data_IF_835611612440
#
_entry.id   IF_835611612440
#
_cell.length_a   1.000
_cell.length_b   1.000
_cell.length_c   1.000
_cell.angle_alpha   90.00
_cell.angle_beta   90.00
_cell.angle_gamma   90.00
#
_symmetry.space_group_name_H-M   'P 1'
#
loop_
_entity.id
_entity.type
_entity.pdbx_description
1 polymer ?
#
# COMPACT_ATOMS: atom_id res chain seq x y z
N UNK A 1 53.66 -41.91 6.61
CA UNK A 1 52.56 -40.94 6.10
C UNK A 1 51.88 -40.46 6.93
N UNK A 2 51.40 -39.40 7.57
CA UNK A 2 50.60 -38.96 8.60
C UNK A 2 49.54 -38.21 7.38
N UNK A 3 48.04 -38.66 7.97
CA UNK A 3 46.87 -38.78 7.46
C UNK A 3 46.28 -36.89 7.55
N UNK A 4 46.59 -36.54 6.09
CA UNK A 4 46.16 -34.74 6.10
C UNK A 4 44.62 -34.88 6.40
N UNK A 5 44.44 -34.34 7.18
CA UNK A 5 42.85 -33.70 8.19
C UNK A 5 42.65 -33.44 6.86
N UNK A 6 40.81 -33.34 6.40
CA UNK A 6 40.19 -33.24 5.81
C UNK A 6 40.16 -31.49 6.18
N UNK A 7 39.99 -30.09 5.27
CA UNK A 7 39.25 -28.99 5.73
C UNK A 7 38.22 -29.04 6.40
N UNK A 8 37.88 -28.30 7.15
CA UNK A 8 36.48 -27.94 7.63
C UNK A 8 35.97 -27.40 7.03
N UNK A 9 34.34 -27.94 6.94
CA UNK A 9 33.39 -27.33 5.58
C UNK A 9 33.14 -25.98 5.73
N UNK A 10 33.61 -25.11 4.60
CA UNK A 10 33.35 -23.87 4.65
C UNK A 10 32.03 -23.84 4.51
N UNK A 11 31.25 -22.63 5.93
CA UNK A 11 30.15 -22.48 5.67
C UNK A 11 30.03 -21.27 5.03
N UNK A 12 29.03 -21.43 4.11
CA UNK A 12 29.22 -20.68 2.99
C UNK A 12 28.77 -19.06 3.58
N UNK A 13 29.21 -17.96 3.20
CA UNK A 13 28.44 -17.04 4.12
C UNK A 13 27.12 -16.87 3.55
N UNK A 14 26.51 -16.44 4.73
CA UNK A 14 24.67 -16.25 4.41
C UNK A 14 24.54 -15.18 3.33
N UNK A 15 23.91 -15.41 1.88
CA UNK A 15 23.37 -14.72 1.29
C UNK A 15 22.46 -13.77 1.12
N UNK A 16 22.78 -12.91 2.11
CA UNK A 16 21.69 -11.73 2.79
C UNK A 16 21.45 -10.72 2.06
N UNK A 17 22.57 -10.52 0.68
CA UNK A 17 22.16 -9.30 0.17
C UNK A 17 21.50 -8.92 -1.07
N UNK A 18 20.47 -10.33 -1.27
CA UNK A 18 19.77 -10.30 -2.65
C UNK A 18 18.76 -9.86 -2.22
N UNK A 19 18.12 -10.69 -1.16
CA UNK A 19 16.90 -10.45 -0.56
C UNK A 19 16.57 -8.88 -0.06
N UNK A 20 17.24 -8.23 0.19
CA UNK A 20 16.87 -7.08 0.35
C UNK A 20 16.73 -5.88 -0.32
N UNK A 21 17.40 -6.15 -1.65
CA UNK A 21 17.45 -5.05 -2.79
C UNK A 21 15.99 -5.09 -3.33
N UNK A 22 15.75 -6.80 -3.11
CA UNK A 22 14.02 -7.24 -3.85
C UNK A 22 13.11 -6.62 -2.59
N UNK A 23 13.05 -6.66 -1.84
CA UNK A 23 12.26 -5.97 -0.52
C UNK A 23 12.19 -4.29 -0.30
N UNK A 24 12.97 -3.80 -0.57
CA UNK A 24 13.30 -2.25 -1.34
C UNK A 24 12.22 -1.64 -2.47
N UNK A 25 12.63 -2.74 -3.47
CA UNK A 25 11.99 -2.11 -4.94
C UNK A 25 10.27 -2.69 -4.17
N UNK A 26 10.23 -3.21 -3.76
CA UNK A 26 8.82 -4.04 -3.76
C UNK A 26 8.05 -1.90 -2.85
N UNK A 27 6.86 -2.17 -3.37
CA UNK A 27 6.00 -0.84 -3.18
C UNK A 27 5.64 -1.46 -1.89
N UNK A 28 5.31 -0.10 -1.35
CA UNK A 28 4.63 0.07 -0.05
C UNK A 28 2.98 -0.81 -0.11
N UNK A 29 2.67 -1.59 0.70
CA UNK A 29 1.27 -2.11 0.19
C UNK A 29 0.30 -0.88 1.23
N UNK A 30 0.24 0.06 1.00
CA UNK A 30 -0.86 1.04 1.26
C UNK A 30 -1.41 1.51 0.36
N UNK A 31 -3.00 1.68 0.17
CA UNK A 31 -4.03 1.33 -0.81
C UNK A 31 -3.94 3.05 -0.79
N UNK A 32 -5.00 3.78 -1.99
CA UNK A 32 -5.22 4.59 -2.03
C UNK A 32 -5.97 5.26 -1.36
N UNK A 33 -7.24 4.38 -1.06
CA UNK A 33 -8.22 4.93 0.51
C UNK A 33 -7.37 4.82 1.30
N UNK A 34 -5.97 4.52 1.80
CA UNK A 34 -5.18 4.98 3.21
C UNK A 34 -4.81 6.26 3.03
N UNK A 35 -4.37 7.21 2.01
CA UNK A 35 -3.92 8.15 1.84
C UNK A 35 -4.46 8.96 2.86
N UNK A 36 -4.99 9.60 2.96
CA UNK A 36 -5.30 10.34 4.40
C UNK A 36 -4.46 9.73 5.78
N UNK A 37 -4.68 8.54 5.94
CA UNK A 37 -4.18 8.10 7.32
C UNK A 37 -2.02 7.91 7.27
N UNK A 38 -2.04 7.91 6.20
CA UNK A 38 -0.62 8.03 5.41
C UNK A 38 -0.02 9.70 5.70
N UNK A 39 -1.01 10.82 5.19
CA UNK A 39 -0.83 11.65 5.25
C UNK A 39 -0.56 12.38 6.59
N UNK A 40 -1.86 11.78 7.62
CA UNK A 40 -1.93 12.28 8.90
C UNK A 40 -0.67 11.73 9.94
N UNK A 41 -0.09 10.88 9.14
CA UNK A 41 1.15 9.68 10.02
C UNK A 41 2.30 10.58 9.61
N UNK A 42 2.57 11.04 8.35
CA UNK A 42 3.80 11.88 7.87
C UNK A 42 3.62 13.26 8.33
N UNK A 43 2.37 13.95 7.97
CA UNK A 43 2.49 15.40 8.60
C UNK A 43 3.22 15.86 9.41
N UNK A 44 3.71 15.55 10.36
CA UNK A 44 4.89 15.42 11.26
C UNK A 44 6.18 15.50 10.90
N UNK A 45 6.49 15.13 9.54
CA UNK A 45 8.13 14.52 9.43
C UNK A 45 8.29 15.49 8.51
N UNK A 46 9.53 15.63 7.78
CA UNK A 46 10.31 16.46 7.25
C UNK A 46 9.83 16.57 5.93
N UNK A 47 10.32 17.22 4.88
CA UNK A 47 10.09 16.80 3.31
C UNK A 47 10.82 16.19 3.03
N UNK A 48 12.17 15.98 3.76
CA UNK A 48 13.32 14.05 3.70
C UNK A 48 12.38 13.16 3.93
N UNK A 49 12.03 13.31 4.21
CA UNK A 49 11.73 11.75 4.85
C UNK A 49 10.37 11.46 4.18
N UNK A 50 9.34 12.44 4.11
CA UNK A 50 8.59 12.09 3.01
C UNK A 50 8.70 11.59 1.51
N UNK A 51 9.79 12.92 1.41
CA UNK A 51 10.65 12.14 0.09
C UNK A 51 11.27 10.86 -0.12
N UNK A 52 11.72 10.29 1.13
CA UNK A 52 11.70 8.97 0.82
C UNK A 52 10.30 8.10 1.20
N UNK A 53 9.49 8.20 1.26
CA UNK A 53 8.05 7.15 0.95
C UNK A 53 7.62 7.62 -0.56
N UNK A 54 7.53 8.33 -0.64
CA UNK A 54 7.01 8.90 -2.26
C UNK A 54 7.48 7.77 -3.31
N UNK A 55 8.60 7.76 -3.64
CA UNK A 55 9.27 6.64 -4.39
C UNK A 55 8.64 5.38 -4.50
N UNK A 56 7.98 4.53 -3.35
CA UNK A 56 7.87 3.23 -3.48
C UNK A 56 6.01 3.31 -2.98
N UNK A 57 5.64 4.10 -2.85
CA UNK A 57 4.10 4.32 -3.06
C UNK A 57 3.83 4.01 -4.56
N UNK A 58 2.67 3.29 -4.71
CA UNK A 58 1.70 3.41 -5.94
C UNK A 58 1.75 4.06 -6.53
N UNK A 59 1.37 5.00 -7.59
CA UNK A 59 0.93 5.92 -8.22
C UNK A 59 -0.24 6.76 -7.77
N UNK A 60 -1.23 5.88 -7.56
CA UNK A 60 -2.77 6.37 -7.28
C UNK A 60 -2.48 6.75 -6.03
N UNK A 61 -1.94 6.09 -4.82
CA UNK A 61 -1.49 6.30 -3.34
C UNK A 61 -0.32 7.69 -3.28
N UNK A 62 0.17 7.69 -4.13
CA UNK A 62 1.11 8.29 -4.16
C UNK A 62 0.33 10.27 -4.52
N UNK A 63 -0.72 9.82 -5.86
CA UNK A 63 -1.16 11.21 -6.07
C UNK A 63 -2.16 11.58 -5.21
N UNK A 64 -2.93 10.55 -4.72
CA UNK A 64 -3.97 11.33 -3.39
C UNK A 64 -3.57 11.42 -2.21
N UNK A 65 -1.98 11.41 -1.65
CA UNK A 65 -1.40 11.52 -0.65
C UNK A 65 -1.06 13.06 -0.95
N UNK A 66 -0.45 13.34 -2.56
CA UNK A 66 -0.09 14.90 -2.44
C UNK A 66 -1.18 15.53 -2.02
N UNK A 67 -2.57 14.94 -3.17
CA UNK A 67 -3.71 16.15 -2.47
C UNK A 67 -3.87 16.81 -1.44
N UNK A 68 -3.53 15.91 -0.25
CA UNK A 68 -4.11 16.51 1.58
C UNK A 68 -2.26 17.28 1.42
N UNK A 69 -1.58 17.08 1.23
CA UNK A 69 -0.66 18.38 1.53
C UNK A 69 -0.93 19.79 0.72
N UNK A 70 -0.46 21.37 1.49
CA UNK A 70 -0.48 22.04 0.47
C UNK A 70 0.16 22.65 -0.40
N UNK A 71 0.04 23.16 -1.90
CA UNK A 71 1.13 23.27 -2.89
C UNK A 71 2.51 23.50 -2.40
N UNK A 72 2.61 24.26 -1.54
CA UNK A 72 4.03 24.40 -0.76
C UNK A 72 4.72 23.05 0.08
N UNK A 73 4.16 22.54 0.56
CA UNK A 73 4.24 21.39 0.96
C UNK A 73 4.42 19.93 -0.04
N UNK A 74 3.77 20.12 -0.54
CA UNK A 74 3.74 19.32 -2.07
C UNK A 74 5.19 19.06 -2.53
N UNK A 75 5.41 20.49 -3.40
CA UNK A 75 6.40 20.90 -4.16
C UNK A 75 7.75 20.69 -3.06
N UNK A 76 7.65 21.12 -2.20
CA UNK A 76 9.11 20.67 -1.39
C UNK A 76 9.30 19.36 -1.03
N UNK A 77 8.67 18.41 -0.79
CA UNK A 77 8.43 17.13 -0.69
C UNK A 77 8.54 16.40 -2.56
N UNK A 78 8.24 16.90 -3.03
CA UNK A 78 8.78 15.95 -4.70
C UNK A 78 10.15 17.08 -4.66
N UNK A 79 10.64 18.28 -4.81
CA UNK A 79 11.94 18.53 -4.93
C UNK A 79 12.90 18.29 -4.04
N UNK A 80 13.02 17.95 -2.62
CA UNK A 80 13.66 16.67 -1.70
C UNK A 80 13.79 15.34 -2.54
N UNK A 81 12.77 15.02 -2.96
CA UNK A 81 12.71 13.58 -3.85
C UNK A 81 13.39 13.59 -5.17
N UNK A 82 13.52 14.86 -5.52
CA UNK A 82 14.51 14.93 -7.03
C UNK A 82 16.32 14.77 -6.32
N UNK A 83 16.45 15.24 -5.27
CA UNK A 83 18.17 15.26 -4.60
C UNK A 83 18.53 13.82 -4.61
N UNK A 84 19.69 13.38 -5.54
CA UNK A 84 20.27 11.91 -5.09
C UNK A 84 21.09 12.06 -3.67
N UNK A 85 20.31 11.02 -3.07
CA UNK A 85 21.03 10.67 -1.65
C UNK A 85 20.96 9.25 -1.91
N UNK A 86 22.18 8.50 -0.66
CA UNK A 86 22.41 7.24 -0.38
C UNK A 86 21.96 6.92 0.57
N UNK A 87 21.01 5.86 0.61
CA UNK A 87 19.48 5.76 1.91
C UNK A 87 20.24 4.02 1.99
N UNK A 88 20.51 3.66 3.00
CA UNK A 88 20.48 2.35 3.72
C UNK A 88 19.60 1.90 3.49
N UNK A 89 19.32 0.37 2.25
CA UNK A 89 18.44 -0.43 2.02
C UNK A 89 17.72 -0.86 2.76
N UNK A 90 18.31 -1.52 3.91
CA UNK A 90 17.81 -1.74 5.77
C UNK A 90 16.91 -0.91 5.93
N UNK A 91 16.83 0.78 6.46
CA UNK A 91 16.13 1.65 6.69
C UNK A 91 15.27 1.78 6.25
N UNK A 92 14.86 1.45 4.65
CA UNK A 92 14.14 1.26 4.05
C UNK A 92 12.47 0.51 4.28
N UNK A 93 13.66 -0.80 4.16
CA UNK A 93 12.63 -2.12 4.73
C UNK A 93 12.27 -1.95 6.17
N UNK A 94 12.75 -1.39 6.94
CA UNK A 94 11.91 -1.07 8.26
C UNK A 94 10.87 -0.07 8.32
N UNK A 95 11.34 1.47 7.59
CA UNK A 95 10.28 2.00 7.19
C UNK A 95 9.24 1.61 6.57
N UNK A 96 9.31 0.82 5.58
CA UNK A 96 8.05 0.20 5.08
C UNK A 96 7.42 -0.81 5.92
N UNK A 97 7.61 -1.79 6.54
CA UNK A 97 7.25 -2.31 8.15
C UNK A 97 6.41 -1.73 8.88
N UNK A 98 7.11 -0.76 8.92
CA UNK A 98 6.51 0.08 10.44
C UNK A 98 5.35 1.42 9.97
N UNK A 99 5.19 1.74 8.56
CA UNK A 99 4.28 2.64 8.01
C UNK A 99 3.00 1.95 7.66
N UNK A 100 3.78 0.74 7.04
CA UNK A 100 2.38 -0.62 6.54
C UNK A 100 1.70 -0.59 8.14
N UNK A 101 2.48 -1.04 9.37
CA UNK A 101 1.91 -1.41 10.38
C UNK A 101 1.22 -0.25 11.14
N UNK A 102 1.56 1.21 11.22
CA UNK A 102 1.10 2.09 11.87
C UNK A 102 -0.61 2.81 11.24
N UNK A 103 -0.38 2.57 9.50
CA UNK A 103 -1.49 2.67 8.58
C UNK A 103 -2.77 1.76 9.07
N UNK A 104 -2.31 0.62 9.10
CA UNK A 104 -3.35 -0.53 9.95
C UNK A 104 -3.94 -0.47 10.55
N UNK A 105 -2.98 0.06 11.97
CA UNK A 105 -3.46 -0.05 13.21
C UNK A 105 -4.24 1.64 13.81
N UNK A 106 -4.37 2.53 12.34
CA UNK A 106 -4.66 3.78 12.52
C UNK A 106 -6.39 3.45 11.95
N UNK A 107 -7.09 3.69 13.22
CA UNK A 107 -8.61 3.42 13.02
C UNK A 107 -9.09 4.83 13.60
N UNK A 108 -10.21 5.47 12.63
CA UNK A 108 -10.92 6.56 12.88
C UNK A 108 -10.54 7.89 11.83
N UNK A 109 -10.68 9.00 12.40
CA UNK A 109 -10.59 9.90 11.32
C UNK A 109 -11.94 10.78 11.37
N UNK A 110 -12.26 11.67 10.26
CA UNK A 110 -13.58 12.19 10.30
C UNK A 110 -14.40 11.98 9.92
N UNK A 111 -14.40 10.67 8.71
CA UNK A 111 -14.92 9.91 7.87
C UNK A 111 -15.53 9.33 8.69
N UNK A 112 -14.69 8.13 9.53
CA UNK A 112 -15.44 7.21 10.33
C UNK A 112 -16.32 7.72 11.29
N UNK A 113 -16.09 9.40 11.66
CA UNK A 113 -16.70 9.71 12.68
C UNK A 113 -18.48 10.32 12.32
N UNK A 114 -18.23 10.46 10.66
CA UNK A 114 -19.67 11.08 10.08
C UNK A 114 -20.01 9.78 9.60
N UNK A 115 -19.40 8.93 9.69
CA UNK A 115 -20.86 7.22 9.13
C UNK A 115 -21.19 6.81 10.40
N UNK A 116 -20.40 6.94 11.62
CA UNK A 116 -21.25 6.79 13.42
C UNK A 116 -22.34 8.31 13.17
N UNK A 117 -22.12 9.27 12.85
CA UNK A 117 -22.95 9.92 12.95
C UNK A 117 -24.21 9.61 11.71
N UNK A 118 -24.09 9.13 11.23
CA UNK A 118 -25.13 8.32 10.00
C UNK A 118 -25.77 7.66 10.47
N UNK A 119 -25.39 6.49 11.43
CA UNK A 119 -25.98 5.59 11.96
C UNK A 119 -26.97 5.78 13.31
N UNK A 120 -26.45 7.17 13.76
CA UNK A 120 -27.10 7.41 14.72
C UNK A 120 -28.40 8.13 14.55
N UNK A 121 -29.32 8.18 15.55
CA UNK A 121 -30.77 8.71 15.18
C UNK A 121 -30.40 10.27 15.34
N UNK A 122 -31.74 10.70 14.17
CA UNK A 122 -31.68 12.08 14.19
C UNK A 122 -31.45 13.48 15.41
N UNK A 123 -32.07 12.76 16.44
CA UNK A 123 -31.77 13.40 18.09
C UNK A 123 -30.56 13.50 18.27
N UNK A 124 -30.48 11.86 18.38
CA UNK A 124 -28.75 11.49 18.73
C UNK A 124 -27.61 12.67 18.05
N UNK A 125 -28.06 12.69 16.41
CA UNK A 125 -27.05 13.16 15.74
C UNK A 125 -26.83 14.79 15.99
N UNK A 126 -27.98 15.26 16.32
CA UNK A 126 -27.69 17.08 16.58
C UNK A 126 -27.74 17.42 17.92
N UNK A 127 -27.59 16.23 18.83
CA UNK A 127 -26.87 16.31 20.07
C UNK A 127 -25.75 16.15 20.40
N UNK A 128 -25.02 15.55 19.49
CA UNK A 128 -23.64 15.15 19.18
C UNK A 128 -23.18 16.04 18.27
N UNK A 129 -23.68 16.22 17.29
CA UNK A 129 -23.19 17.53 16.53
C UNK A 129 -22.91 18.92 17.09
N UNK A 130 -24.01 18.85 17.98
CA UNK A 130 -23.92 20.94 19.26
C UNK A 130 -23.26 20.49 19.74
N UNK A 131 -22.89 19.10 20.69
CA UNK A 131 -21.37 19.03 21.65
C UNK A 131 -20.24 19.09 20.69
N UNK A 132 -20.39 18.24 19.52
CA UNK A 132 -18.78 18.64 18.75
C UNK A 132 -18.50 19.87 18.80
N UNK A 133 -19.27 20.90 18.01
CA UNK A 133 -19.41 22.24 17.85
C UNK A 133 -18.80 22.68 19.33
N UNK A 134 -19.47 22.89 20.04
CA UNK A 134 -18.95 23.75 21.49
C UNK A 134 -17.55 22.61 21.91
N UNK A 135 -16.85 21.62 21.86
CA UNK A 135 -15.82 21.55 22.58
C UNK A 135 -14.09 21.53 21.00
N UNK A 136 -14.97 21.25 19.70
CA UNK A 136 -13.91 21.84 18.62
C UNK A 136 -14.64 21.64 17.57
N UNK A 137 -14.78 23.27 16.92
CA UNK A 137 -15.54 23.54 16.08
C UNK A 137 -14.90 23.36 14.58
N UNK A 138 -13.82 23.13 14.73
CA UNK A 138 -12.90 23.05 13.62
C UNK A 138 -13.11 21.21 12.80
N UNK A 139 -13.22 20.17 14.16
CA UNK A 139 -13.45 18.72 13.78
C UNK A 139 -15.04 18.93 13.36
N UNK A 140 -15.75 19.45 14.31
CA UNK A 140 -17.27 19.40 13.56
C UNK A 140 -17.48 19.96 12.39
N UNK A 141 -16.67 20.84 11.47
CA UNK A 141 -16.78 21.34 10.19
C UNK A 141 -16.24 20.39 9.05
N UNK A 142 -15.05 19.60 9.59
CA UNK A 142 -14.11 18.75 8.84
C UNK A 142 -15.54 17.26 8.83
N UNK A 143 -15.93 16.71 10.11
CA UNK A 143 -16.93 15.72 9.91
C UNK A 143 -18.05 15.63 9.03
N UNK A 144 -18.69 17.33 9.42
CA UNK A 144 -19.69 17.46 8.15
C UNK A 144 -18.90 17.89 6.60
N UNK A 145 -18.12 17.84 6.20
CA UNK A 145 -17.91 18.11 4.81
C UNK A 145 -17.00 17.10 4.57
N UNK A 146 -16.44 16.45 5.42
CA UNK A 146 -16.40 14.36 4.91
C UNK A 146 -17.13 13.55 4.91
N UNK A 147 -19.03 14.35 5.12
CA UNK A 147 -20.31 13.09 4.56
C UNK A 147 -19.83 12.57 3.38
N UNK A 148 -19.80 11.51 3.02
CA UNK A 148 -19.90 10.96 1.89
C UNK A 148 -20.50 11.79 0.51
N UNK A 149 -20.11 12.38 -0.45
CA UNK A 149 -21.13 12.98 -0.90
C UNK A 149 -22.49 12.32 -1.47
N UNK A 150 -23.44 12.95 -1.51
CA UNK A 150 -24.38 11.77 -1.66
C UNK A 150 -24.82 11.33 -2.61
N UNK A 151 -23.82 10.47 -2.97
CA UNK A 151 -24.16 9.36 -4.17
C UNK A 151 -25.55 9.10 -4.12
N UNK A 152 -26.43 9.42 -5.19
CA UNK A 152 -27.57 8.60 -5.85
C UNK A 152 -27.70 7.65 -5.91
N UNK A 153 -28.85 6.70 -4.75
CA UNK A 153 -28.42 5.07 -4.87
C UNK A 153 -28.50 4.73 -6.12
N UNK A 154 -28.91 5.56 -7.31
CA UNK A 154 -28.89 5.13 -8.73
C UNK A 154 -28.12 4.94 -9.79
N UNK A 155 -27.02 5.27 -9.10
CA UNK A 155 -25.83 5.60 -10.50
C UNK A 155 -24.90 3.95 -10.67
N UNK A 156 -25.50 3.06 -9.45
CA UNK A 156 -24.76 1.72 -9.65
C UNK A 156 -25.91 0.52 -10.37
N UNK A 157 -26.77 1.06 -10.06
CA UNK A 157 -27.51 0.11 -11.31
C UNK A 157 -27.76 0.23 -12.97
N UNK A 158 -26.92 1.37 -13.27
CA UNK A 158 -26.64 1.33 -14.88
C UNK A 158 -25.12 0.71 -15.10
N UNK A 159 -23.99 0.52 -14.59
CA UNK A 159 -23.35 -0.92 -14.68
C UNK A 159 -24.47 -2.12 -15.16
N UNK A 160 -24.84 -2.42 -16.23
CA UNK A 160 -25.59 -2.91 -16.87
C UNK A 160 -24.30 -3.48 -17.82
N UNK A 161 -24.65 -4.97 -17.68
CA UNK A 161 -23.74 -5.93 -18.19
C UNK A 161 -23.41 -5.31 -19.48
N UNK A 162 -22.74 -4.87 -20.38
CA UNK A 162 -22.40 -4.90 -21.71
C UNK A 162 -22.78 -5.65 -22.90
N UNK A 163 -24.11 -5.00 -23.26
CA UNK A 163 -24.89 -5.67 -23.71
C UNK A 163 -23.64 -6.14 -25.19
N UNK A 164 -24.16 -7.54 -25.64
CA UNK A 164 -23.41 -8.17 -26.50
C UNK A 164 -23.41 -7.89 -27.95
N UNK A 165 -23.60 -6.66 -28.48
CA UNK A 165 -23.89 -6.53 -29.50
C UNK A 165 -23.13 -5.14 -30.46
N UNK A 166 -22.21 -4.65 -29.69
CA UNK A 166 -21.12 -4.16 -30.10
C UNK A 166 -19.89 -4.68 -30.70
N UNK A 167 -20.36 -6.34 -30.98
CA UNK A 167 -18.64 -6.95 -31.76
C UNK A 167 -18.99 -7.34 -32.96
N UNK A 168 -19.90 -6.47 -34.26
CA UNK A 168 -19.90 -6.95 -35.29
C UNK A 168 -19.53 -6.23 -36.30
N UNK A 169 -18.39 -4.96 -36.03
CA UNK A 169 -18.52 -3.60 -36.79
C UNK A 169 -17.04 -2.98 -37.08
N UNK A 170 -16.25 -3.79 -37.19
CA UNK A 170 -15.05 -3.72 -37.09
C UNK A 170 -13.97 -4.90 -37.53
N UNK A 171 -14.64 -6.12 -38.78
CA UNK A 171 -13.52 -6.93 -39.86
C UNK A 171 -13.96 -6.26 -41.08
N UNK A 172 -12.66 -5.57 -41.50
CA UNK A 172 -12.79 -5.55 -42.78
C UNK A 172 -11.65 -4.70 -43.37
N UNK A 173 -10.82 -5.75 -43.68
CA UNK A 173 -9.35 -4.93 -44.53
C UNK A 173 -8.16 -4.84 -43.42
N UNK A 174 -6.57 -4.80 -43.40
CA UNK A 174 -6.17 -5.15 -44.43
C UNK A 174 -4.91 -6.50 -43.73
N UNK A 175 -5.03 -7.62 -44.69
CA UNK A 175 -4.16 -7.95 -45.37
C UNK A 175 -2.30 -7.95 -44.49
N UNK A 176 -2.59 -9.40 -43.85
CA UNK A 176 -1.21 -10.34 -45.11
C UNK A 176 0.11 -9.63 -44.26
N UNK A 177 0.44 -10.84 -43.36
CA UNK A 177 2.05 -11.37 -43.15
C UNK A 177 2.09 -12.33 -42.25
N UNK A 178 2.40 -13.41 -42.46
CA UNK A 178 2.40 -14.94 -42.07
C UNK A 178 3.37 -14.69 -40.71
N UNK A 179 3.24 -16.41 -39.88
CA UNK A 179 3.98 -16.19 -38.56
C UNK A 179 5.24 -17.20 -38.48
N UNK A 180 5.72 -16.34 -37.78
CA UNK A 180 7.26 -17.05 -37.58
C UNK A 180 6.87 -18.00 -36.11
N UNK A 181 6.69 -19.18 -36.19
CA UNK A 181 7.27 -20.41 -35.48
C UNK A 181 8.24 -20.28 -34.47
N UNK A 182 8.11 -20.15 -33.38
CA UNK A 182 9.13 -19.91 -32.80
C UNK A 182 8.67 -21.02 -31.08
N UNK A 183 8.59 -22.40 -32.14
CA UNK A 183 8.32 -23.85 -30.47
C UNK A 183 9.44 -23.82 -29.31
N UNK A 184 8.96 -23.21 -28.29
CA UNK A 184 10.06 -23.45 -27.24
C UNK A 184 9.15 -23.82 -26.32
N UNK A 185 8.65 -25.28 -26.23
CA UNK A 185 8.41 -26.75 -25.29
C UNK A 185 9.22 -26.63 -24.04
N UNK A 186 9.45 -26.21 -23.22
CA UNK A 186 10.00 -26.41 -22.18
C UNK A 186 9.29 -27.17 -20.82
N UNK A 187 9.22 -28.51 -20.44
CA UNK A 187 8.83 -29.15 -19.92
C UNK A 187 9.12 -29.63 -18.32
N UNK A 188 8.15 -29.47 -17.79
CA UNK A 188 8.89 -30.51 -16.17
C UNK A 188 9.19 -29.33 -15.08
N UNK A 189 8.07 -29.63 -14.20
CA UNK A 189 8.86 -29.09 -12.82
C UNK A 189 7.32 -28.79 -11.65
N UNK A 190 6.73 -29.87 -11.59
CA UNK A 190 5.78 -30.47 -10.33
C UNK A 190 6.79 -30.48 -9.03
N UNK A 191 7.18 -29.98 -8.47
CA UNK A 191 8.02 -29.60 -7.25
C UNK A 191 6.76 -29.43 -6.10
N UNK A 192 6.31 -30.50 -5.59
CA UNK A 192 5.56 -30.82 -4.62
C UNK A 192 6.43 -30.83 -3.37
N UNK A 193 6.69 -29.94 -3.04
CA UNK A 193 7.09 -29.47 -1.86
C UNK A 193 6.29 -29.77 -0.49
N UNK A 194 6.12 -30.66 0.21
CA UNK A 194 5.77 -30.57 1.61
C UNK A 194 6.16 -29.59 2.41
N UNK A 195 5.25 -28.76 2.83
CA UNK A 195 6.27 -27.61 4.13
C UNK A 195 6.55 -28.79 5.02
N UNK A 196 7.87 -28.20 6.20
CA UNK A 196 8.34 -28.89 7.58
C UNK A 196 7.01 -28.87 7.97
N UNK A 197 6.90 -29.58 9.10
CA UNK A 197 5.90 -29.35 10.60
C UNK A 197 6.34 -28.53 11.35
N UNK A 198 6.15 -27.73 11.77
CA UNK A 198 6.13 -26.86 13.39
C UNK A 198 6.58 -27.90 14.26
N UNK A 199 7.97 -27.72 14.57
CA UNK A 199 8.91 -27.96 15.46
C UNK A 199 8.08 -26.94 16.89
N UNK A 200 7.55 -27.65 17.95
CA UNK A 200 7.04 -27.08 19.16
C UNK A 200 7.90 -27.26 20.15
N UNK A 201 8.38 -25.76 20.38
CA UNK A 201 9.43 -25.38 21.24
C UNK A 201 8.58 -25.37 22.45
N UNK A 202 8.74 -26.19 23.17
CA UNK A 202 8.78 -26.42 24.83
C UNK A 202 9.44 -25.76 25.51
N UNK A 203 8.91 -24.51 25.81
CA UNK A 203 8.85 -23.14 26.53
C UNK A 203 9.63 -24.22 27.67
N UNK A 204 11.12 -23.95 28.51
CA UNK A 204 11.59 -24.46 29.68
C UNK A 204 11.32 -23.25 30.27
N UNK A 205 10.50 -23.48 31.49
CA UNK A 205 10.16 -22.28 32.74
C UNK A 205 11.52 -21.72 33.68
N UNK A 206 12.16 -20.63 33.54
CA UNK A 206 13.38 -20.54 34.53
C UNK A 206 12.69 -20.22 35.91
N UNK A 207 12.94 -21.05 37.23
CA UNK A 207 12.40 -20.83 38.23
C UNK A 207 13.61 -19.63 38.82
#
# INVERSE_FOLDING_TARGET
FLPTAAPPPQESPPQLGNDVLARVRAPFQIKSTDASKLFFILRKESSEDIALVLPHLYPDTRKAMLAYFSEDEAAQAIEASARFRVVDPELIVLLKAELERRVSALHGGPEVASRLLDDATPEDRERITAALKRFDPTSASSIKSAAPPDLPPDVFDDIAAPTPEEKRESNKKDDEEPPESGGGSSPFGDGSGSPPAPQLFLDQDPT
#
